data_IF_498726521233
#
_entry.id   IF_498726521233
#
_cell.length_a   1.000
_cell.length_b   1.000
_cell.length_c   1.000
_cell.angle_alpha   90.00
_cell.angle_beta   90.00
_cell.angle_gamma   90.00
#
_symmetry.space_group_name_H-M   'P 1'
#
loop_
_entity.id
_entity.type
_entity.pdbx_description
1 polymer ?
#
# COMPACT_ATOMS: atom_id res chain seq x y z
N UNK A 1 -2.13 7.46 -8.41
CA UNK A 1 -2.14 6.65 -7.47
C UNK A 1 -0.57 6.50 -6.23
N UNK A 2 -0.20 6.66 -5.36
CA UNK A 2 1.06 7.31 -4.76
C UNK A 2 1.36 6.48 -3.64
N UNK A 3 2.39 5.57 -3.31
CA UNK A 3 2.87 4.57 -2.61
C UNK A 3 1.90 5.06 -0.58
N UNK A 4 2.21 6.17 -0.66
CA UNK A 4 1.18 6.64 0.58
C UNK A 4 -0.12 6.31 0.47
N UNK A 5 -1.21 6.12 -0.75
CA UNK A 5 -2.53 6.06 -0.18
C UNK A 5 -2.56 4.53 -0.67
N UNK A 6 -1.77 3.89 -1.33
CA UNK A 6 -1.52 2.35 -1.35
C UNK A 6 -1.46 1.74 -0.10
N UNK A 7 -0.50 1.88 0.93
CA UNK A 7 -0.24 2.06 1.81
C UNK A 7 -1.13 2.20 2.85
N UNK A 8 -1.52 3.27 3.25
CA UNK A 8 -2.54 3.98 4.32
C UNK A 8 -4.07 2.94 4.30
N UNK A 9 -4.65 3.15 2.94
CA UNK A 9 -6.33 3.03 2.35
C UNK A 9 -6.15 1.59 2.05
N UNK A 10 -5.47 0.83 1.20
CA UNK A 10 -5.73 -0.24 1.13
C UNK A 10 -4.60 -1.38 1.70
N UNK A 11 -4.29 -1.45 2.60
CA UNK A 11 -2.62 -1.99 3.35
C UNK A 11 -1.72 -3.06 2.47
N UNK A 12 -1.55 -2.23 1.33
CA UNK A 12 -0.78 -2.74 0.58
C UNK A 12 0.56 -1.87 0.30
N UNK A 13 1.90 -2.79 0.52
CA UNK A 13 3.08 -2.08 0.12
C UNK A 13 3.82 -2.28 -1.35
N UNK A 14 3.63 -1.11 -1.89
CA UNK A 14 3.98 -1.72 -3.46
C UNK A 14 4.93 -0.68 -3.94
N UNK A 15 5.89 -0.96 -4.93
CA UNK A 15 7.04 -0.20 -5.62
C UNK A 15 6.65 -0.03 -6.94
N UNK A 16 6.36 1.12 -7.45
CA UNK A 16 6.25 2.45 -8.15
C UNK A 16 7.53 2.44 -9.24
N UNK A 17 7.77 2.15 -9.91
CA UNK A 17 8.66 2.14 -10.92
C UNK A 17 8.17 2.73 -12.28
N UNK A 18 9.04 3.61 -13.08
CA UNK A 18 8.56 3.90 -14.20
C UNK A 18 8.93 2.63 -14.97
N UNK A 19 8.11 2.36 -16.64
CA UNK A 19 8.33 1.85 -17.03
C UNK A 19 9.36 2.46 -18.34
N UNK A 20 10.54 2.14 -18.57
CA UNK A 20 11.37 2.34 -19.05
C UNK A 20 11.40 2.32 -20.33
N UNK A 21 10.25 1.88 -21.39
CA UNK A 21 9.71 1.84 -22.49
C UNK A 21 8.69 3.19 -22.64
N UNK A 22 7.80 2.96 -21.69
CA UNK A 22 7.05 4.04 -22.23
C UNK A 22 6.40 5.49 -21.26
N UNK A 23 7.63 5.15 -20.29
CA UNK A 23 7.80 6.06 -19.18
C UNK A 23 6.54 6.53 -18.33
N UNK A 24 5.70 5.46 -18.12
CA UNK A 24 4.50 5.67 -17.70
C UNK A 24 5.10 5.11 -15.80
N UNK A 25 4.14 5.19 -14.85
CA UNK A 25 4.46 4.73 -13.59
C UNK A 25 3.27 2.89 -13.47
N UNK A 26 4.29 2.46 -13.15
CA UNK A 26 3.85 0.74 -13.25
C UNK A 26 4.08 0.39 -11.36
N UNK A 27 2.57 -0.90 -10.98
CA UNK A 27 3.71 -1.21 -10.23
C UNK A 27 4.62 -2.27 -10.37
N UNK A 28 5.22 -2.80 -9.81
CA UNK A 28 6.05 -3.81 -10.07
C UNK A 28 5.63 -4.89 -9.22
N UNK A 29 5.78 -4.68 -7.91
CA UNK A 29 5.60 -5.68 -6.65
C UNK A 29 4.25 -5.17 -5.74
N UNK A 30 4.12 -6.70 -5.16
CA UNK A 30 3.09 -5.83 -4.30
C UNK A 30 2.80 -6.82 -2.81
N UNK A 31 2.88 -6.53 -1.76
CA UNK A 31 2.84 -7.01 -0.52
C UNK A 31 1.31 -6.83 0.48
N UNK A 32 1.03 -7.75 0.75
CA UNK A 32 -0.85 -7.59 1.53
C UNK A 32 0.18 -7.39 2.81
N UNK A 33 -0.38 -5.93 3.82
CA UNK A 33 -0.13 -5.74 4.74
C UNK A 33 -1.23 -6.53 5.81
N UNK A 34 -0.80 -7.26 6.94
CA UNK A 34 -1.81 -7.82 7.90
C UNK A 34 -1.99 -6.69 8.61
N UNK A 35 -3.43 -5.97 8.38
CA UNK A 35 -3.84 -4.82 9.38
C UNK A 35 -4.68 -5.66 10.44
N UNK A 36 -3.88 -5.56 11.31
CA UNK A 36 -4.30 -6.25 12.97
C UNK A 36 -5.23 -5.18 13.45
N UNK A 37 -6.53 -5.04 13.11
CA UNK A 37 -7.62 -4.24 13.93
C UNK A 37 -7.27 -3.97 15.24
N UNK A 38 -6.51 -3.33 15.86
CA UNK A 38 -6.49 -3.48 17.34
C UNK A 38 -8.03 -2.72 17.54
N UNK A 39 -8.68 -3.94 18.13
CA UNK A 39 -9.70 -3.87 19.28
C UNK A 39 -9.18 -2.88 20.10
N UNK A 40 -9.83 -1.33 19.82
CA UNK A 40 -9.67 -0.54 21.64
C UNK A 40 -10.20 -1.33 22.57
N UNK A 41 -10.21 -1.44 23.53
CA UNK A 41 -10.77 -2.17 24.71
C UNK A 41 -11.13 -1.12 25.24
N UNK A 42 -12.56 -0.91 24.92
CA UNK A 42 -13.75 0.32 25.32
C UNK A 42 -13.81 -0.32 27.36
N UNK A 43 -12.55 0.17 27.73
CA UNK A 43 -12.49 0.32 29.51
C UNK A 43 -12.91 1.47 30.10
N UNK A 44 -14.45 0.96 31.05
CA UNK A 44 -14.60 2.08 31.91
C UNK A 44 -15.46 3.43 31.66
#
# INVERSE_FOLDING_TARGET
MTKEVLSRVFHIDAEIVLDPRTNKPICLTYDLMNHERKLEAVNG
#
